data_IF_932528029654
#
_entry.id   IF_932528029654
#
_cell.length_a   1.000
_cell.length_b   1.000
_cell.length_c   1.000
_cell.angle_alpha   90.00
_cell.angle_beta   90.00
_cell.angle_gamma   90.00
#
_symmetry.space_group_name_H-M   'P 1'
#
loop_
_entity.id
_entity.type
_entity.pdbx_description
1 polymer ?
#
# COMPACT_ATOMS: atom_id res chain seq x y z
N UNK A 1 -21.77 23.42 -12.95
CA UNK A 1 -22.80 23.40 -11.62
C UNK A 1 -22.69 22.56 -11.01
N UNK A 2 -21.28 22.72 -9.52
CA UNK A 2 -21.48 21.47 -8.76
C UNK A 2 -22.63 21.29 -7.68
N UNK A 3 -23.18 20.33 -7.79
CA UNK A 3 -24.39 19.98 -7.61
C UNK A 3 -24.49 20.17 -5.58
N UNK A 4 -25.30 20.41 -4.87
CA UNK A 4 -25.20 20.47 -3.53
C UNK A 4 -24.63 19.76 -2.61
N UNK A 5 -23.52 19.39 -2.04
CA UNK A 5 -22.87 17.97 -1.15
C UNK A 5 -23.74 17.60 -0.43
N UNK A 6 -24.89 18.25 0.21
CA UNK A 6 -26.29 17.64 1.44
C UNK A 6 -27.14 16.50 0.33
N UNK A 7 -26.95 17.11 -1.31
CA UNK A 7 -27.87 15.88 -1.88
C UNK A 7 -27.24 14.94 -2.44
N UNK A 8 -25.80 14.69 -2.79
CA UNK A 8 -25.00 13.62 -2.77
C UNK A 8 -25.11 12.91 -1.60
N UNK A 9 -25.01 13.01 -0.20
CA UNK A 9 -24.85 11.75 0.29
C UNK A 9 -26.03 10.94 0.33
N UNK A 10 -27.03 11.39 -0.15
CA UNK A 10 -28.58 10.48 -0.38
C UNK A 10 -28.39 9.27 -1.04
N UNK A 11 -27.14 9.48 -2.00
CA UNK A 11 -27.03 8.12 -3.28
C UNK A 11 -26.05 7.37 -2.31
N UNK A 12 -24.82 8.01 -1.55
CA UNK A 12 -23.74 7.06 -1.09
C UNK A 12 -23.82 6.47 -0.45
N UNK A 13 -24.56 5.56 -0.51
CA UNK A 13 -25.29 4.45 0.61
C UNK A 13 -24.26 2.89 0.51
N UNK A 14 -23.77 2.18 1.51
CA UNK A 14 -23.13 0.90 1.63
C UNK A 14 -22.95 0.20 0.20
N UNK A 15 -24.66 0.01 -0.45
CA UNK A 15 -24.90 -1.11 -1.85
C UNK A 15 -24.11 -0.01 -2.91
N UNK A 16 -24.26 1.04 -3.28
CA UNK A 16 -23.14 1.74 -3.99
C UNK A 16 -21.78 1.97 -4.16
N UNK A 17 -21.07 1.79 -2.49
CA UNK A 17 -19.96 2.29 -2.48
C UNK A 17 -19.27 0.94 -2.91
N UNK A 18 -19.54 -0.73 -2.44
CA UNK A 18 -19.31 -1.62 -2.49
C UNK A 18 -18.93 -2.29 -3.88
N UNK A 19 -20.51 -1.28 -5.17
CA UNK A 19 -20.31 -1.85 -6.47
C UNK A 19 -19.33 -0.83 -6.89
N UNK A 20 -18.87 0.21 -6.68
CA UNK A 20 -17.64 0.67 -6.98
C UNK A 20 -16.31 0.03 -6.81
N UNK A 21 -16.15 -0.03 -5.80
CA UNK A 21 -15.20 -0.99 -5.18
C UNK A 21 -14.75 -2.33 -5.78
N UNK A 22 -15.95 -3.68 -6.39
CA UNK A 22 -16.19 -4.30 -7.10
C UNK A 22 -15.47 -4.10 -8.57
N UNK A 23 -15.66 -2.88 -9.00
CA UNK A 23 -15.80 -2.89 -10.31
C UNK A 23 -14.55 -1.81 -10.18
N UNK A 24 -12.95 -2.00 -9.59
CA UNK A 24 -12.29 -1.55 -9.86
C UNK A 24 -11.33 -1.79 -10.95
N UNK A 25 -11.17 -3.12 -10.98
CA UNK A 25 -10.66 -4.26 -12.22
C UNK A 25 -11.19 -3.92 -13.47
N UNK A 26 -12.23 -3.15 -13.82
CA UNK A 26 -12.33 -3.23 -14.96
C UNK A 26 -11.51 -1.78 -15.63
N UNK A 27 -10.91 -2.31 -16.53
CA UNK A 27 -9.78 -1.15 -16.99
C UNK A 27 -10.15 0.10 -17.64
N UNK A 28 -11.69 -0.17 -18.32
CA UNK A 28 -12.60 0.33 -18.90
C UNK A 28 -12.65 1.66 -18.42
N UNK A 29 -13.28 1.89 -17.00
CA UNK A 29 -13.49 2.74 -16.41
C UNK A 29 -13.09 2.46 -14.51
N UNK A 30 -11.63 2.07 -14.79
CA UNK A 30 -11.42 2.12 -13.32
C UNK A 30 -10.93 2.89 -12.79
N UNK A 31 -10.24 4.15 -13.99
CA UNK A 31 -9.24 5.06 -13.79
C UNK A 31 -10.52 6.18 -12.82
N UNK A 32 -11.66 6.71 -13.72
CA UNK A 32 -12.41 7.47 -13.25
C UNK A 32 -13.55 7.15 -12.16
N UNK A 33 -13.53 5.53 -11.76
CA UNK A 33 -13.81 5.19 -10.65
C UNK A 33 -12.82 5.51 -9.46
N UNK A 34 -11.26 5.60 -9.87
CA UNK A 34 -10.67 5.50 -8.99
C UNK A 34 -10.61 7.18 -8.64
N UNK A 35 -10.63 8.24 -9.33
CA UNK A 35 -11.11 9.94 -9.35
C UNK A 35 -12.07 9.86 -8.59
N UNK A 36 -13.35 9.00 -8.79
CA UNK A 36 -14.70 9.48 -7.88
C UNK A 36 -14.41 8.61 -6.49
N UNK A 37 -14.14 7.56 -6.08
CA UNK A 37 -13.94 7.40 -4.99
C UNK A 37 -12.89 7.85 -4.33
N UNK A 38 -11.94 8.76 -4.70
CA UNK A 38 -11.05 9.82 -4.08
C UNK A 38 -11.94 10.48 -3.46
N UNK A 39 -12.80 11.47 -4.59
CA UNK A 39 -13.64 12.46 -4.36
C UNK A 39 -14.55 12.37 -3.43
N UNK A 40 -15.09 10.74 -3.57
CA UNK A 40 -16.12 10.40 -1.97
C UNK A 40 -15.16 10.70 -1.00
N UNK A 41 -14.33 9.92 -0.40
CA UNK A 41 -13.11 9.75 0.49
C UNK A 41 -12.78 11.20 1.18
N UNK A 42 -12.16 12.12 -0.26
CA UNK A 42 -12.18 13.94 0.64
C UNK A 42 -13.44 14.77 1.07
N UNK A 43 -14.54 14.33 0.26
CA UNK A 43 -16.01 14.84 0.62
C UNK A 43 -16.79 14.26 2.38
N UNK A 44 -16.18 13.25 2.85
CA UNK A 44 -16.74 12.01 3.73
C UNK A 44 -18.05 12.04 3.02
N UNK A 45 -17.87 11.63 1.83
CA UNK A 45 -19.36 10.58 1.42
C UNK A 45 -19.10 9.11 2.22
N UNK A 46 -19.59 8.96 3.03
CA UNK A 46 -19.63 7.66 3.78
C UNK A 46 -18.17 7.62 4.72
N UNK A 47 -18.56 6.62 5.86
CA UNK A 47 -18.09 6.29 6.75
C UNK A 47 -16.05 5.57 6.31
N UNK A 48 -15.59 6.24 6.43
CA UNK A 48 -14.04 5.34 6.43
C UNK A 48 -14.24 4.19 6.92
N UNK A 49 -14.27 3.79 8.53
CA UNK A 49 -14.03 2.47 8.38
C UNK A 49 -15.37 1.56 8.56
N UNK A 50 -16.14 1.87 8.24
CA UNK A 50 -17.41 0.67 8.28
C UNK A 50 -18.13 0.25 6.83
N UNK A 51 -17.83 1.49 6.27
CA UNK A 51 -17.76 1.34 4.54
C UNK A 51 -17.14 1.27 3.63
N UNK A 52 -15.71 2.13 3.55
CA UNK A 52 -15.13 2.32 2.52
C UNK A 52 -13.64 1.30 3.14
N UNK A 53 -13.36 1.05 4.28
CA UNK A 53 -11.87 0.09 4.76
C UNK A 53 -12.64 -1.08 4.40
N UNK A 54 -13.63 -1.39 5.12
CA UNK A 54 -14.27 -2.72 4.59
C UNK A 54 -14.76 -3.22 3.54
N UNK A 55 -14.89 -2.37 3.09
CA UNK A 55 -15.16 -2.68 1.50
C UNK A 55 -13.51 -2.78 0.36
N UNK A 56 -12.65 -2.40 1.17
CA UNK A 56 -11.37 -2.41 0.41
C UNK A 56 -10.46 -3.57 0.95
N UNK A 57 -11.00 -4.04 2.01
CA UNK A 57 -10.13 -5.17 2.95
C UNK A 57 -10.83 -6.33 2.26
N UNK A 58 -12.16 -6.27 2.03
CA UNK A 58 -12.82 -7.48 1.45
C UNK A 58 -12.69 -7.70 0.23
N UNK A 59 -12.02 -6.72 -0.81
CA UNK A 59 -11.86 -6.94 -2.06
C UNK A 59 -10.23 -7.21 -2.03
N UNK A 60 -9.13 -6.84 -1.68
CA UNK A 60 -8.01 -6.89 -1.28
C UNK A 60 -8.08 -8.66 -0.46
N UNK A 61 -8.97 -9.54 -0.29
CA UNK A 61 -8.82 -10.53 0.43
C UNK A 61 -9.50 -11.87 -0.72
N UNK A 62 -10.51 -10.86 -1.44
CA UNK A 62 -11.19 -11.34 -2.69
C UNK A 62 -10.49 -12.30 -3.48
N UNK A 63 -10.59 -13.67 -3.87
CA UNK A 63 -9.82 -14.73 -4.32
C UNK A 63 -10.57 -14.40 -6.48
N UNK A 64 -11.91 -13.39 -6.31
CA UNK A 64 -12.02 -13.33 -7.60
C UNK A 64 -11.70 -11.65 -8.71
N UNK A 65 -11.19 -10.76 -7.53
CA UNK A 65 -10.87 -9.28 -8.48
C UNK A 65 -9.74 -8.96 -8.24
N UNK A 66 -8.89 -8.31 -9.49
CA UNK A 66 -7.69 -8.08 -9.58
C UNK A 66 -7.47 -7.52 -9.14
N UNK A 67 -6.68 -7.20 -8.20
CA UNK A 67 -6.02 -6.79 -6.97
C UNK A 67 -5.28 -5.95 -7.59
N UNK A 68 -4.66 -5.51 -8.77
CA UNK A 68 -4.14 -4.63 -9.75
C UNK A 68 -4.87 -3.00 -9.61
N UNK A 69 -6.20 -3.17 -10.08
CA UNK A 69 -6.78 -2.26 -9.67
C UNK A 69 -6.87 -1.51 -8.23
N UNK A 70 -6.78 -1.81 -7.44
CA UNK A 70 -6.29 -1.40 -6.37
C UNK A 70 -4.99 -0.90 -5.59
N UNK A 71 -3.63 -1.78 -6.31
CA UNK A 71 -2.85 -1.28 -5.74
C UNK A 71 -1.64 -0.10 -6.75
N UNK A 72 -2.65 -0.45 -8.00
CA UNK A 72 -1.44 0.01 -9.34
C UNK A 72 -2.52 1.67 -9.46
N UNK A 73 -4.09 1.56 -9.18
CA UNK A 73 -4.67 2.61 -9.68
C UNK A 73 -5.27 3.68 -8.19
N UNK A 74 -6.25 2.81 -7.24
CA UNK A 74 -7.06 3.20 -6.05
C UNK A 74 -5.72 3.74 -4.89
N UNK A 75 -4.50 3.04 -4.69
CA UNK A 75 -3.41 3.59 -3.79
C UNK A 75 -2.94 4.78 -3.95
N UNK A 76 -2.48 4.75 -5.19
CA UNK A 76 -1.37 5.56 -5.81
C UNK A 76 -2.42 7.06 -6.14
N UNK A 77 -3.54 7.35 -5.82
CA UNK A 77 -4.41 7.94 -6.28
C UNK A 77 -4.55 8.59 -4.80
N UNK A 78 -4.85 7.77 -4.24
CA UNK A 78 -5.38 7.83 -2.27
C UNK A 78 -4.14 8.81 -1.76
N UNK A 79 -2.87 8.29 -1.97
CA UNK A 79 -1.85 8.90 -1.10
C UNK A 79 -1.29 10.10 -1.70
N UNK A 80 -1.63 10.42 -3.00
CA UNK A 80 -1.12 11.54 -3.74
C UNK A 80 -2.11 12.98 -3.18
N UNK A 81 -3.09 12.44 -2.22
CA UNK A 81 -4.27 13.61 -1.97
C UNK A 81 -4.19 13.48 -0.15
N UNK A 82 -3.37 14.96 0.10
CA UNK A 82 -2.96 15.43 1.22
C UNK A 82 -4.14 15.59 2.45
N UNK A 83 -5.53 15.64 1.97
CA UNK A 83 -6.30 15.63 3.22
C UNK A 83 -6.87 14.23 3.44
N UNK A 84 -6.46 13.25 2.38
CA UNK A 84 -6.91 11.59 3.05
C UNK A 84 -5.58 10.71 2.84
N UNK A 85 -4.89 10.81 2.23
CA UNK A 85 -3.70 9.82 2.36
C UNK A 85 -3.09 9.24 3.37
N UNK A 86 -2.58 10.32 3.83
CA UNK A 86 -1.43 9.43 5.30
C UNK A 86 -2.74 8.69 6.05
N UNK A 87 -3.32 9.27 6.54
CA UNK A 87 -5.01 9.26 7.55
C UNK A 87 -5.38 7.64 7.29
N UNK A 88 -6.11 7.61 6.18
CA UNK A 88 -6.76 6.76 5.52
C UNK A 88 -5.98 5.67 5.18
N UNK A 89 -4.99 5.62 4.62
CA UNK A 89 -3.72 4.49 4.31
C UNK A 89 -3.38 3.59 5.35
N UNK A 90 -3.13 4.63 6.44
CA UNK A 90 -2.37 4.14 8.18
C UNK A 90 -4.24 3.12 8.88
N UNK A 91 -5.18 3.77 8.62
CA UNK A 91 -6.33 3.06 8.97
C UNK A 91 -6.56 1.83 8.29
N UNK A 92 -6.28 2.05 6.96
CA UNK A 92 -5.97 0.45 6.11
C UNK A 92 -5.55 -0.51 6.32
N UNK A 93 -4.31 -0.28 6.46
CA UNK A 93 -3.11 -1.30 7.17
C UNK A 93 -3.52 -1.66 8.34
N UNK A 94 -3.77 -0.83 9.43
CA UNK A 94 -4.17 -1.46 10.82
C UNK A 94 -5.39 -2.40 10.38
N UNK A 95 -6.14 -2.36 9.48
CA UNK A 95 -7.82 -2.99 9.73
C UNK A 95 -6.97 -4.62 8.75
N UNK A 96 -5.83 -4.03 7.96
CA UNK A 96 -5.32 -5.29 7.57
C UNK A 96 -4.47 -6.02 8.33
N UNK A 97 -3.95 -5.71 9.39
CA UNK A 97 -2.89 -5.80 10.28
C UNK A 97 -3.79 -7.02 11.15
N UNK A 98 -5.28 -6.39 11.70
CA UNK A 98 -5.95 -6.94 12.99
C UNK A 98 -6.52 -8.42 12.41
N UNK A 99 -6.31 -8.81 10.98
CA UNK A 99 -6.89 -9.90 10.42
C UNK A 99 -6.10 -11.02 10.91
N UNK A 100 -7.03 -12.37 11.27
CA UNK A 100 -6.20 -13.41 11.49
C UNK A 100 -4.76 -13.78 10.93
N UNK A 101 -5.05 -14.06 9.55
CA UNK A 101 -3.35 -14.63 8.98
C UNK A 101 -3.57 -13.21 7.62
N UNK A 102 -2.90 -12.17 8.14
CA UNK A 102 -2.98 -10.85 7.14
C UNK A 102 -1.73 -11.15 6.05
N UNK A 103 -2.26 -10.31 4.95
CA UNK A 103 -2.06 -11.11 3.52
C UNK A 103 -0.41 -10.07 3.44
N UNK A 104 0.88 -10.40 3.66
CA UNK A 104 2.07 -10.05 3.80
C UNK A 104 2.19 -8.50 2.02
N UNK A 105 1.77 -9.48 0.95
CA UNK A 105 1.75 -7.92 0.08
C UNK A 105 0.81 -6.84 0.21
N UNK A 106 -0.51 -7.16 1.16
CA UNK A 106 -1.40 -6.05 0.79
C UNK A 106 -0.67 -5.10 2.25
N UNK A 107 0.01 -5.60 3.13
CA UNK A 107 1.26 -4.96 4.37
C UNK A 107 1.94 -4.19 3.80
N UNK A 108 2.75 -4.66 2.89
CA UNK A 108 4.08 -4.27 1.76
C UNK A 108 3.46 -3.08 1.34
N UNK A 109 2.62 -3.35 0.23
CA UNK A 109 1.75 -2.16 -0.75
C UNK A 109 1.03 -1.21 -0.15
N UNK A 110 0.32 -1.39 0.86
CA UNK A 110 -0.19 -0.36 1.92
C UNK A 110 0.68 0.65 2.39
N UNK A 111 1.55 0.58 3.26
CA UNK A 111 2.68 0.84 3.87
C UNK A 111 3.56 1.00 3.05
N UNK A 112 3.91 0.83 1.77
CA UNK A 112 4.65 2.10 0.73
C UNK A 112 4.08 2.77 0.29
N UNK A 113 2.69 3.16 0.46
CA UNK A 113 1.70 4.13 -0.17
C UNK A 113 1.78 5.07 1.10
N UNK A 114 1.52 4.83 2.33
CA UNK A 114 1.04 5.22 3.49
C UNK A 114 2.90 6.16 3.65
N UNK A 115 3.79 5.92 3.37
CA UNK A 115 5.32 6.47 3.53
C UNK A 115 4.93 7.57 2.26
N UNK A 116 5.01 7.18 1.48
CA UNK A 116 5.04 7.92 0.40
C UNK A 116 3.73 9.32 0.52
N UNK A 117 3.13 9.06 1.17
CA UNK A 117 1.79 10.15 1.12
C UNK A 117 2.29 11.57 2.38
N UNK A 118 2.93 10.75 3.11
CA UNK A 118 3.83 11.69 4.13
C UNK A 118 5.32 12.58 3.69
N UNK A 119 5.56 12.00 2.29
CA UNK A 119 6.79 12.77 2.33
C UNK A 119 8.04 12.45 3.15
N UNK A 120 8.88 13.12 3.09
CA UNK A 120 10.55 12.96 4.33
C UNK A 120 10.45 12.84 5.61
N UNK A 121 9.13 12.95 6.06
CA UNK A 121 9.36 14.12 7.46
C UNK A 121 8.40 13.13 8.37
N UNK A 122 7.81 11.90 8.30
CA UNK A 122 6.45 11.36 9.34
C UNK A 122 6.37 10.16 9.38
N UNK A 123 7.00 9.36 8.14
CA UNK A 123 6.46 7.55 8.34
C UNK A 123 7.97 7.01 8.00
N UNK A 124 8.25 6.43 8.40
CA UNK A 124 8.98 4.73 8.29
C UNK A 124 8.56 3.63 7.94
N UNK A 125 8.94 2.53 7.49
CA UNK A 125 8.62 0.84 7.52
C UNK A 125 8.38 0.74 9.10
N UNK A 126 9.65 1.50 10.46
CA UNK A 126 9.45 0.95 11.35
C UNK A 126 8.49 1.42 12.29
N UNK A 127 7.86 2.09 11.63
CA UNK A 127 6.91 2.78 12.20
C UNK A 127 5.47 2.23 11.86
N UNK A 128 5.22 0.92 10.91
CA UNK A 128 4.02 0.41 10.59
C UNK A 128 3.92 -0.53 10.66
N UNK A 129 5.06 -1.81 10.34
CA UNK A 129 5.76 -2.79 10.11
C UNK A 129 6.22 -3.56 11.53
N UNK A 130 5.99 -4.37 11.95
CA UNK A 130 6.92 -4.99 12.99
C UNK A 130 8.17 -5.13 12.78
N UNK A 131 9.12 -5.71 13.48
CA UNK A 131 10.67 -6.42 13.38
C UNK A 131 10.05 -7.87 12.84
N UNK A 132 9.00 -8.73 13.32
CA UNK A 132 8.92 -9.66 13.01
C UNK A 132 8.17 -10.20 11.65
N UNK A 133 7.16 -8.41 11.13
CA UNK A 133 6.59 -8.86 9.99
C UNK A 133 7.57 -8.35 8.65
N UNK A 134 7.96 -8.31 8.95
CA UNK A 134 9.29 -7.33 8.04
C UNK A 134 10.32 -8.75 7.56
N UNK A 135 11.09 -9.46 8.93
CA UNK A 135 11.81 -10.95 8.69
C UNK A 135 10.60 -11.67 8.13
N UNK A 136 9.45 -11.81 8.23
CA UNK A 136 8.71 -12.66 7.53
C UNK A 136 8.75 -12.15 6.03
N UNK A 137 8.64 -11.06 5.93
CA UNK A 137 8.60 -10.37 4.42
C UNK A 137 9.58 -10.64 3.58
N UNK A 138 11.15 -10.32 4.06
CA UNK A 138 12.18 -10.58 3.58
C UNK A 138 12.81 -11.82 3.15
N UNK A 139 11.78 -12.85 4.11
CA UNK A 139 12.48 -14.12 4.30
C UNK A 139 11.64 -15.21 3.45
N UNK A 140 10.20 -14.36 2.58
CA UNK A 140 9.26 -14.61 1.73
C UNK A 140 9.20 -15.89 0.81
N UNK A 141 8.74 -16.76 0.94
CA UNK A 141 8.72 -17.75 -0.55
C UNK A 141 8.14 -17.39 -1.90
N UNK A 142 7.60 -16.11 -1.49
CA UNK A 142 7.43 -15.49 -3.16
C UNK A 142 8.29 -14.19 -3.10
N UNK A 143 9.09 -14.11 -4.34
CA UNK A 143 10.24 -13.25 -4.85
C UNK A 143 9.69 -11.81 -4.37
N UNK A 144 7.97 -11.62 -5.09
CA UNK A 144 7.73 -10.48 -5.51
C UNK A 144 7.55 -10.04 -3.95
N UNK A 145 6.91 -10.28 -2.59
CA UNK A 145 6.85 -10.10 -1.43
C UNK A 145 8.16 -9.52 -1.13
N UNK A 146 9.57 -10.68 -0.93
CA UNK A 146 11.01 -10.32 -0.78
C UNK A 146 11.22 -8.56 -1.44
N UNK A 147 11.20 -8.75 -2.80
CA UNK A 147 11.34 -7.55 -3.43
C UNK A 147 10.92 -6.28 -3.35
N UNK A 148 9.07 -6.46 -2.45
CA UNK A 148 8.61 -5.22 -1.98
C UNK A 148 9.37 -4.73 -0.65
N UNK A 149 9.20 -5.75 0.15
CA UNK A 149 9.57 -5.65 1.69
C UNK A 149 11.86 -4.80 1.21
N UNK A 150 12.35 -5.49 0.60
CA UNK A 150 13.41 -4.89 0.28
C UNK A 150 13.42 -3.65 -0.46
N UNK A 151 12.66 -3.08 -1.18
CA UNK A 151 12.26 -1.71 -1.61
C UNK A 151 12.08 -0.35 -0.53
N UNK A 152 11.29 -1.01 0.28
CA UNK A 152 10.56 -0.64 1.46
C UNK A 152 12.05 -0.07 2.22
N UNK A 153 12.63 -1.77 2.88
CA UNK A 153 13.84 -1.23 3.28
C UNK A 153 15.03 -0.50 2.82
N UNK A 154 15.36 0.04 1.72
CA UNK A 154 16.48 0.45 0.97
C UNK A 154 15.85 2.05 0.74
N UNK A 155 14.66 1.95 0.27
CA UNK A 155 13.84 3.11 -0.49
C UNK A 155 13.45 4.09 1.39
N UNK A 156 14.92 4.44 2.33
CA UNK A 156 14.53 5.28 3.34
C UNK A 156 13.98 6.72 3.06
N UNK A 157 12.80 7.16 3.38
CA UNK A 157 12.36 8.31 2.78
C UNK A 157 13.33 9.86 3.76
N UNK A 158 14.00 9.34 4.48
CA UNK A 158 14.89 10.30 4.74
C UNK A 158 16.67 9.55 4.48
N UNK A 159 16.81 10.32 3.37
CA UNK A 159 18.32 9.68 2.44
C UNK A 159 18.99 9.97 3.52
N UNK A 160 19.83 10.98 3.91
CA UNK A 160 20.44 10.96 5.29
C UNK A 160 20.82 10.44 6.35
N UNK A 161 19.15 9.81 6.76
CA UNK A 161 19.19 8.79 8.06
C UNK A 161 20.39 7.32 8.41
N UNK A 162 21.38 7.38 8.62
CA UNK A 162 21.90 6.29 9.18
C UNK A 162 20.89 4.71 9.01
N UNK A 163 21.28 3.68 8.17
CA UNK A 163 20.55 2.32 8.68
C UNK A 163 21.03 1.99 10.03
N UNK A 164 19.96 1.62 10.53
CA UNK A 164 20.52 0.85 12.18
C UNK A 164 20.78 -0.33 11.94
N UNK A 165 21.30 -1.20 12.91
CA UNK A 165 21.96 -2.79 12.93
C UNK A 165 20.87 -3.30 12.22
N UNK A 166 19.65 -3.59 13.06
CA UNK A 166 18.51 -4.43 12.86
C UNK A 166 18.36 -4.11 10.58
N UNK A 167 18.10 -2.84 10.34
CA UNK A 167 17.91 -2.73 9.11
C UNK A 167 19.51 -3.34 8.14
N UNK A 168 20.56 -3.35 8.51
CA UNK A 168 21.44 -3.92 8.23
C UNK A 168 21.25 -6.01 8.04
N UNK A 169 21.07 -5.96 9.09
CA UNK A 169 20.53 -7.63 9.45
C UNK A 169 20.01 -8.06 8.32
N UNK A 170 18.60 -7.16 8.53
CA UNK A 170 17.50 -7.79 7.86
C UNK A 170 18.03 -7.59 5.84
N UNK A 171 19.06 -6.53 5.47
CA UNK A 171 19.59 -6.39 4.21
C UNK A 171 20.51 -7.45 3.98
N UNK A 172 21.10 -8.21 5.00
CA UNK A 172 22.32 -9.57 4.90
C UNK A 172 21.58 -10.35 4.46
N UNK A 173 20.07 -10.42 5.68
CA UNK A 173 19.30 -11.44 5.22
C UNK A 173 18.45 -11.92 3.79
N UNK A 174 18.23 -10.90 2.93
CA UNK A 174 17.70 -10.41 1.68
C UNK A 174 18.80 -10.82 0.60
N UNK A 175 20.16 -10.28 1.03
CA UNK A 175 20.92 -10.70 -0.01
C UNK A 175 21.14 -11.91 -0.19
N UNK A 176 21.65 -12.94 0.87
CA UNK A 176 21.59 -14.19 0.79
C UNK A 176 20.97 -14.99 0.35
N UNK A 177 19.89 -14.66 0.61
CA UNK A 177 18.57 -15.62 0.02
C UNK A 177 17.98 -15.30 -0.98
N UNK A 178 18.66 -14.10 -1.63
CA UNK A 178 18.02 -13.63 -3.23
C UNK A 178 19.14 -13.25 -4.11
N UNK A 179 20.28 -13.52 -3.93
CA UNK A 179 21.66 -13.63 -4.78
C UNK A 179 21.53 -14.87 -6.16
N UNK A 180 20.81 -15.71 -5.53
CA UNK A 180 20.61 -17.11 -6.43
C UNK A 180 19.36 -16.68 -7.85
N UNK A 181 18.69 -15.64 -7.63
CA UNK A 181 18.08 -14.89 -8.85
C UNK A 181 18.33 -14.81 -10.14
N UNK A 182 17.97 -15.51 -10.98
CA UNK A 182 18.43 -15.76 -12.16
C UNK A 182 17.77 -14.44 -13.51
N UNK A 183 16.58 -14.03 -12.83
CA UNK A 183 15.95 -12.87 -13.65
C UNK A 183 17.20 -11.79 -13.63
N UNK A 184 17.35 -10.83 -14.48
CA UNK A 184 17.94 -9.80 -15.03
C UNK A 184 17.90 -8.79 -14.81
N UNK A 185 16.26 -8.52 -14.85
CA UNK A 185 15.72 -7.27 -14.13
C UNK A 185 15.64 -7.03 -12.73
N UNK A 186 15.33 -8.53 -12.07
CA UNK A 186 15.37 -9.23 -10.55
C UNK A 186 16.39 -8.54 -10.31
N UNK A 187 17.48 -8.98 -10.84
CA UNK A 187 19.17 -8.57 -10.64
C UNK A 187 19.26 -7.05 -10.58
N UNK A 188 18.73 -6.61 -11.72
CA UNK A 188 19.29 -5.34 -11.33
C UNK A 188 18.34 -4.17 -10.16
N UNK A 189 17.06 -4.53 -9.90
CA UNK A 189 16.87 -4.15 -8.70
C UNK A 189 17.01 -4.54 -7.45
N UNK A 190 18.12 -5.70 -7.49
CA UNK A 190 18.75 -5.85 -6.40
C UNK A 190 19.77 -4.96 -6.34
N UNK A 191 20.50 -4.52 -7.35
CA UNK A 191 21.52 -4.22 -7.37
C UNK A 191 21.76 -2.79 -7.36
N UNK A 192 20.66 -2.14 -7.56
CA UNK A 192 19.93 -1.00 -7.74
C UNK A 192 19.90 -0.02 -5.97
N UNK A 193 19.59 -1.29 -5.19
CA UNK A 193 18.87 -1.22 -3.81
C UNK A 193 20.36 -1.27 -3.06
N UNK A 194 21.48 -1.65 -3.21
CA UNK A 194 22.71 -2.06 -2.63
C UNK A 194 23.53 -0.23 -2.72
N UNK A 195 23.32 -0.12 -4.48
CA UNK A 195 24.11 1.18 -4.51
C UNK A 195 23.03 2.29 -3.39
N UNK A 196 21.84 2.06 -2.89
CA UNK A 196 20.77 3.09 -2.32
C UNK A 196 21.73 3.09 -0.82
N UNK A 197 22.33 1.64 -0.60
CA UNK A 197 22.80 1.40 0.72
C UNK A 197 24.03 2.36 0.87
N UNK A 198 24.69 2.37 0.28
CA UNK A 198 26.16 3.17 0.28
C UNK A 198 26.14 4.60 -0.09
N UNK A 199 25.17 5.20 -0.66
CA UNK A 199 24.88 6.86 -0.65
C UNK A 199 24.75 7.56 0.95
#
# INVERSE_FOLDING_TARGET
MRASPSLCHLYFHRPFIQSLYSSLSNTAVGAALTELLSECLSNGFGSWEEEHIQCLTAQIYSTSTPRTGIYERLLPGVSRNPQIGAPFLTLLLKAIQDVPSPSMEAILSVSRFAISSVGSERLTWHSLISMDEMTRAILHVDSQVRFSAWSLLVEHPKKTEPFSVEDCTLMGAFLETSMGEQRPAVRQKILSGIKKVRE
#
